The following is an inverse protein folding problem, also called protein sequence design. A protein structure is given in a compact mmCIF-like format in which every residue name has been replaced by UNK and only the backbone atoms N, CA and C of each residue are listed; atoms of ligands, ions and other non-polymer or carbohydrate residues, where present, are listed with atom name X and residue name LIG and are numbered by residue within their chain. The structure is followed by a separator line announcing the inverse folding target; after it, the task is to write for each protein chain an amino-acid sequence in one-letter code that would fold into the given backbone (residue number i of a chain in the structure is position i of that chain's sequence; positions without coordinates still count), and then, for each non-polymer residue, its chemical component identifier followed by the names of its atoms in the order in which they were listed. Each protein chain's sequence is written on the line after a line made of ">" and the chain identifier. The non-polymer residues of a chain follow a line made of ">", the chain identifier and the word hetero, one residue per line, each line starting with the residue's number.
data_IF_289163135262
#
_entry.id   IF_289163135262
#
_cell.length_a   1.000
_cell.length_b   1.000
_cell.length_c   1.000
_cell.angle_alpha   90.00
_cell.angle_beta   90.00
_cell.angle_gamma   90.00
#
_symmetry.space_group_name_H-M   'P 1'
#
loop_
_entity.id
_entity.type
_entity.pdbx_description
1 polymer ?
#
# COMPACT_ATOMS: atom_id res chain seq x y z
N UNK A 1 -71.48 73.09 -12.12
CA UNK A 1 -70.63 72.86 -12.22
C UNK A 1 -69.57 72.91 -10.93
N UNK A 2 -70.07 71.25 -10.45
CA UNK A 2 -69.29 69.99 -10.68
C UNK A 2 -67.95 70.34 -9.77
N UNK A 3 -67.97 71.08 -8.25
CA UNK A 3 -66.73 70.51 -6.93
C UNK A 3 -66.87 68.87 -7.13
N UNK A 4 -68.09 67.90 -7.00
CA UNK A 4 -67.98 66.89 -6.80
C UNK A 4 -67.56 65.69 -7.92
N UNK A 5 -67.37 66.25 -9.42
CA UNK A 5 -66.61 65.89 -10.41
C UNK A 5 -64.99 66.26 -10.51
N UNK A 6 -64.79 66.98 -9.74
CA UNK A 6 -63.03 67.73 -9.64
C UNK A 6 -62.46 66.97 -8.43
N UNK A 7 -63.52 66.49 -6.81
CA UNK A 7 -63.28 65.40 -5.60
C UNK A 7 -62.93 64.16 -6.40
N UNK A 8 -63.48 63.67 -7.39
CA UNK A 8 -63.52 62.03 -7.48
C UNK A 8 -62.52 62.20 -8.57
N UNK A 9 -62.26 63.22 -9.04
CA UNK A 9 -60.75 62.88 -10.17
C UNK A 9 -59.70 63.26 -9.19
N UNK A 10 -59.65 64.12 -8.41
CA UNK A 10 -58.28 64.01 -7.71
C UNK A 10 -58.50 62.75 -6.41
N UNK A 11 -59.28 62.17 -6.18
CA UNK A 11 -59.54 60.71 -5.65
C UNK A 11 -59.11 59.76 -6.47
N UNK A 12 -59.17 59.48 -7.52
CA UNK A 12 -59.01 58.47 -8.79
C UNK A 12 -57.40 58.98 -9.14
N UNK A 13 -56.85 60.12 -9.23
CA UNK A 13 -55.12 59.97 -9.42
C UNK A 13 -54.77 59.44 -8.18
N UNK A 14 -55.01 60.33 -6.97
CA UNK A 14 -54.56 59.65 -5.65
C UNK A 14 -54.20 58.07 -5.71
N UNK A 15 -55.20 57.80 -5.86
CA UNK A 15 -55.72 55.72 -6.11
C UNK A 15 -54.73 55.38 -7.47
N UNK A 16 -54.85 55.89 -8.14
CA UNK A 16 -53.82 55.31 -9.77
C UNK A 16 -52.44 55.49 -9.12
N UNK A 17 -51.93 56.79 -9.02
CA UNK A 17 -50.43 56.59 -8.06
C UNK A 17 -49.98 55.88 -6.85
N UNK A 18 -50.71 55.43 -6.11
CA UNK A 18 -50.76 54.51 -5.18
C UNK A 18 -51.12 53.41 -5.78
N UNK A 19 -51.62 53.31 -6.69
CA UNK A 19 -51.95 51.98 -7.36
C UNK A 19 -50.38 51.29 -8.17
N UNK A 20 -49.66 52.39 -8.73
CA UNK A 20 -48.75 52.26 -9.70
C UNK A 20 -47.21 51.91 -8.51
N UNK A 21 -47.27 52.45 -7.82
CA UNK A 21 -46.47 52.90 -6.45
C UNK A 21 -46.54 51.10 -5.90
N UNK A 22 -47.60 50.68 -5.48
CA UNK A 22 -47.83 49.69 -5.34
C UNK A 22 -47.29 48.15 -6.06
N UNK A 23 -47.87 48.84 -7.46
CA UNK A 23 -47.74 47.67 -8.17
C UNK A 23 -45.98 47.79 -8.27
N UNK A 24 -45.20 49.02 -8.59
CA UNK A 24 -43.66 49.17 -8.60
C UNK A 24 -42.70 48.36 -7.63
N UNK A 25 -43.96 48.48 -6.22
CA UNK A 25 -42.28 47.89 -5.12
C UNK A 25 -43.11 45.84 -5.16
N UNK A 26 -44.49 45.75 -5.99
CA UNK A 26 -44.95 44.51 -5.98
C UNK A 26 -43.75 43.48 -6.34
N UNK A 27 -43.56 44.62 -7.91
CA UNK A 27 -42.70 43.64 -9.08
C UNK A 27 -41.12 43.79 -8.58
N UNK A 28 -40.89 45.21 -7.68
CA UNK A 28 -39.32 44.90 -6.77
C UNK A 28 -39.18 43.65 -5.97
N UNK A 29 -40.32 43.58 -5.41
CA UNK A 29 -39.96 42.28 -4.43
C UNK A 29 -40.34 40.92 -5.03
N UNK A 30 -40.85 40.89 -5.80
CA UNK A 30 -41.35 39.48 -6.61
C UNK A 30 -40.10 39.15 -7.78
N UNK A 31 -39.55 40.33 -7.87
CA UNK A 31 -38.34 40.14 -8.83
C UNK A 31 -36.54 39.69 -7.99
N UNK A 32 -36.63 40.13 -6.41
CA UNK A 32 -35.63 40.08 -5.26
C UNK A 32 -36.40 38.92 -4.64
N UNK A 33 -37.20 38.31 -4.60
CA UNK A 33 -37.83 36.93 -4.27
C UNK A 33 -37.55 35.94 -5.04
N UNK A 34 -37.82 36.21 -6.58
CA UNK A 34 -37.42 35.24 -8.00
C UNK A 34 -36.07 35.12 -7.83
N UNK A 35 -35.46 36.08 -7.48
CA UNK A 35 -34.06 35.82 -7.87
C UNK A 35 -33.54 35.09 -6.37
N UNK A 36 -33.46 35.29 -5.45
CA UNK A 36 -33.58 34.56 -4.35
C UNK A 36 -33.72 32.69 -4.17
N UNK A 37 -34.92 32.74 -4.88
CA UNK A 37 -35.23 31.18 -5.14
C UNK A 37 -34.81 30.85 -6.29
N UNK A 38 -34.38 31.33 -7.24
CA UNK A 38 -33.71 30.91 -8.46
C UNK A 38 -31.94 30.53 -8.06
N UNK A 39 -31.49 31.63 -7.33
CA UNK A 39 -29.81 30.45 -6.38
C UNK A 39 -30.35 29.92 -5.71
N UNK A 40 -31.45 29.96 -4.88
CA UNK A 40 -31.69 28.67 -3.81
C UNK A 40 -31.54 27.59 -4.94
N UNK A 41 -31.94 27.25 -5.64
CA UNK A 41 -32.26 26.57 -6.73
C UNK A 41 -31.15 25.84 -7.91
N UNK A 42 -30.37 26.72 -7.96
CA UNK A 42 -29.34 26.18 -8.74
C UNK A 42 -28.27 26.13 -7.32
N UNK A 43 -28.08 26.75 -6.22
CA UNK A 43 -27.02 25.74 -5.17
C UNK A 43 -27.27 24.46 -4.86
N UNK A 44 -28.83 24.23 -4.75
CA UNK A 44 -29.04 22.91 -4.46
C UNK A 44 -28.99 21.83 -5.55
N UNK A 45 -29.05 22.09 -6.68
CA UNK A 45 -28.33 21.42 -8.00
C UNK A 45 -27.13 21.32 -7.96
N UNK A 46 -26.04 22.82 -7.84
CA UNK A 46 -24.72 22.13 -7.64
C UNK A 46 -24.50 21.56 -6.65
N UNK A 47 -24.97 21.63 -5.33
CA UNK A 47 -24.47 20.66 -4.17
C UNK A 47 -24.83 19.20 -4.63
N UNK A 48 -26.05 19.14 -5.15
CA UNK A 48 -26.40 17.86 -5.93
C UNK A 48 -25.58 17.08 -6.66
N UNK A 49 -25.31 17.39 -7.33
CA UNK A 49 -24.01 16.76 -8.20
C UNK A 49 -23.12 16.72 -7.64
N UNK A 50 -22.40 17.67 -6.58
CA UNK A 50 -20.99 17.60 -5.74
C UNK A 50 -21.42 16.35 -5.64
N UNK A 51 -23.04 15.94 -4.61
CA UNK A 51 -22.41 14.95 -3.48
C UNK A 51 -22.88 13.87 -4.48
N UNK A 52 -23.12 13.85 -5.43
CA UNK A 52 -23.00 12.43 -6.46
C UNK A 52 -21.75 12.36 -7.43
N UNK A 53 -21.40 13.05 -7.18
CA UNK A 53 -19.33 13.24 -7.56
C UNK A 53 -18.47 12.89 -6.85
N UNK A 54 -18.86 13.20 -5.19
CA UNK A 54 -18.35 12.73 -3.85
C UNK A 54 -18.23 11.07 -3.74
N UNK A 55 -19.50 11.13 -3.97
CA UNK A 55 -20.04 9.28 -3.46
C UNK A 55 -19.20 8.50 -4.45
N UNK A 56 -18.82 8.87 -6.06
CA UNK A 56 -17.84 8.55 -6.94
C UNK A 56 -16.85 8.29 -6.48
N UNK A 57 -16.50 9.11 -6.45
CA UNK A 57 -14.59 9.49 -5.42
C UNK A 57 -14.73 8.81 -4.52
N UNK A 58 -15.52 8.80 -3.66
CA UNK A 58 -15.15 7.35 -1.78
C UNK A 58 -15.47 6.36 -2.31
N UNK A 59 -16.61 5.82 -3.70
CA UNK A 59 -16.38 4.26 -4.11
C UNK A 59 -14.88 4.04 -4.70
N UNK A 60 -14.63 5.06 -5.43
CA UNK A 60 -13.20 5.15 -6.20
C UNK A 60 -12.03 4.61 -5.25
N UNK A 61 -11.97 5.62 -4.42
CA UNK A 61 -10.92 5.53 -3.41
C UNK A 61 -11.39 3.82 -2.45
N UNK A 62 -12.34 3.83 -2.35
CA UNK A 62 -12.82 2.39 -0.94
C UNK A 62 -12.21 1.22 -2.05
N UNK A 63 -12.25 1.30 -3.26
CA UNK A 63 -12.14 0.21 -4.38
C UNK A 63 -10.57 0.49 -4.38
N UNK A 64 -9.49 1.32 -4.36
CA UNK A 64 -7.91 1.61 -4.38
C UNK A 64 -7.93 1.12 -3.37
N UNK A 65 -8.18 1.57 -2.20
CA UNK A 65 -7.59 0.90 -0.85
C UNK A 65 -7.97 -0.30 -0.57
N UNK A 66 -8.85 -0.88 -1.07
CA UNK A 66 -8.97 -2.35 -1.06
C UNK A 66 -7.96 -2.84 -1.80
N UNK A 67 -7.68 -2.76 -3.24
CA UNK A 67 -6.37 -3.27 -3.75
C UNK A 67 -5.23 -2.92 -3.62
N UNK A 68 -5.20 -1.98 -2.39
CA UNK A 68 -3.73 -1.77 -2.21
C UNK A 68 -3.41 -2.67 -1.02
N UNK A 69 -4.67 -3.34 -0.20
CA UNK A 69 -4.50 -3.67 0.78
C UNK A 69 -4.57 -5.28 0.17
N UNK A 70 -4.80 -5.61 -0.68
CA UNK A 70 -4.48 -6.90 -1.67
C UNK A 70 -3.36 -6.69 -1.91
N UNK A 71 -3.01 -6.10 -2.40
CA UNK A 71 -1.54 -5.57 -2.65
C UNK A 71 -0.42 -6.17 -1.57
N UNK A 72 -0.77 -5.46 -0.75
CA UNK A 72 0.00 -5.81 0.89
C UNK A 72 0.04 -6.55 1.90
N UNK A 73 -0.99 -7.27 1.59
CA UNK A 73 -1.42 -8.73 2.09
C UNK A 73 -0.57 -9.40 1.08
N UNK A 74 -0.44 -9.54 -0.16
CA UNK A 74 0.22 -10.17 -1.26
C UNK A 74 1.72 -9.97 -1.19
N UNK A 75 1.97 -8.79 -1.24
CA UNK A 75 3.37 -8.41 -0.59
C UNK A 75 3.90 -9.28 0.57
N UNK A 76 3.46 -9.09 1.34
CA UNK A 76 3.80 -9.52 2.76
C UNK A 76 3.44 -10.94 2.71
N UNK A 77 2.99 -11.66 2.34
CA UNK A 77 3.23 -13.04 2.05
C UNK A 77 4.15 -13.78 1.04
N UNK A 78 4.27 -12.80 0.00
CA UNK A 78 5.73 -13.03 -0.90
C UNK A 78 6.62 -12.62 -0.16
N UNK A 79 6.92 -11.46 1.03
CA UNK A 79 8.07 -11.23 1.03
C UNK A 79 8.16 -12.38 2.77
N UNK A 80 7.53 -12.44 2.82
CA UNK A 80 7.32 -13.80 4.16
C UNK A 80 7.99 -15.30 3.84
N UNK A 81 7.10 -15.67 3.25
CA UNK A 81 7.74 -16.91 2.16
C UNK A 81 8.68 -16.82 0.69
N UNK A 82 8.69 -15.93 -0.04
CA UNK A 82 9.81 -15.99 -0.90
C UNK A 82 11.45 -15.91 0.10
N UNK A 83 11.16 -14.43 1.26
CA UNK A 83 12.36 -14.53 1.42
C UNK A 83 12.81 -15.44 1.97
N UNK A 84 11.55 -16.28 2.73
CA UNK A 84 12.06 -18.00 3.20
C UNK A 84 13.19 -18.68 2.11
N UNK A 85 12.07 -18.89 0.75
CA UNK A 85 13.00 -19.39 0.26
C UNK A 85 14.05 -18.99 -0.58
N UNK A 86 14.12 -17.62 -0.67
CA UNK A 86 15.29 -16.90 -0.91
C UNK A 86 16.63 -17.34 -0.16
N UNK A 87 16.47 -17.29 0.64
CA UNK A 87 17.05 -16.96 1.84
C UNK A 87 17.48 -18.66 1.55
N UNK A 88 16.78 -19.50 1.54
CA UNK A 88 17.04 -20.87 1.61
C UNK A 88 17.79 -21.24 0.18
N UNK A 89 17.14 -20.85 -1.12
CA UNK A 89 18.25 -20.67 -2.23
C UNK A 89 19.15 -20.47 -2.37
N UNK A 90 19.64 -19.74 -1.64
CA UNK A 90 20.73 -18.50 -1.47
C UNK A 90 21.61 -19.73 -0.39
N UNK A 91 20.87 -20.14 0.39
CA UNK A 91 22.07 -20.97 1.22
C UNK A 91 22.20 -22.33 0.17
N UNK A 92 22.00 -22.62 -0.37
CA UNK A 92 21.27 -23.65 -1.63
C UNK A 92 22.97 -23.10 -2.18
N UNK A 93 22.52 -22.36 -2.80
CA UNK A 93 23.78 -21.98 -4.35
C UNK A 93 24.83 -21.63 -2.91
N UNK A 94 25.07 -20.89 -1.93
CA UNK A 94 26.81 -21.23 -1.02
C UNK A 94 27.07 -22.52 -1.13
N UNK A 95 26.04 -23.65 -0.65
CA UNK A 95 26.59 -24.52 -0.12
C UNK A 95 26.66 -25.24 -1.28
N UNK A 96 26.35 -25.26 -2.91
CA UNK A 96 26.89 -25.55 -3.86
C UNK A 96 28.19 -25.05 -4.43
N UNK A 97 28.36 -23.79 -3.99
CA UNK A 97 29.47 -23.34 -4.61
C UNK A 97 30.52 -23.79 -4.10
N UNK A 98 30.65 -24.19 -2.66
CA UNK A 98 31.74 -24.27 -1.39
C UNK A 98 32.03 -25.86 -1.74
N UNK A 99 31.15 -27.04 -1.95
CA UNK A 99 30.91 -28.15 -2.91
C UNK A 99 32.12 -28.16 -4.21
N UNK A 100 31.80 -27.02 -5.14
CA UNK A 100 32.21 -26.73 -6.14
C UNK A 100 33.82 -26.54 -5.65
N UNK A 101 34.02 -25.43 -5.49
CA UNK A 101 35.81 -25.27 -4.97
C UNK A 101 36.25 -26.13 -3.78
N UNK A 102 35.73 -27.22 -3.46
CA UNK A 102 36.17 -28.24 -2.84
C UNK A 102 36.61 -29.37 -4.15
N UNK A 103 35.66 -29.22 -4.90
CA UNK A 103 35.91 -30.21 -6.12
C UNK A 103 36.90 -29.92 -6.65
N UNK A 104 37.11 -28.84 -7.38
CA UNK A 104 38.20 -27.82 -8.27
C UNK A 104 39.33 -27.77 -7.52
N UNK A 105 39.35 -27.61 -6.25
CA UNK A 105 40.51 -28.14 -5.63
C UNK A 105 41.26 -29.65 -5.19
N UNK A 106 40.16 -30.34 -5.17
CA UNK A 106 40.70 -31.80 -5.31
C UNK A 106 41.51 -32.40 -6.53
N UNK A 107 40.58 -31.51 -8.10
CA UNK A 107 41.33 -31.71 -9.04
C UNK A 107 42.38 -31.09 -9.62
N UNK A 108 42.88 -30.12 -9.07
CA UNK A 108 44.06 -29.40 -9.29
C UNK A 108 45.40 -30.02 -8.56
N UNK A 109 44.81 -30.90 -7.39
CA UNK A 109 45.64 -31.71 -6.62
C UNK A 109 45.63 -33.14 -7.11
N UNK A 110 44.99 -34.09 -8.14
CA UNK A 110 45.07 -34.78 -8.81
C UNK A 110 46.00 -34.44 -10.13
N UNK A 111 45.76 -33.56 -10.87
CA UNK A 111 46.26 -32.95 -12.05
C UNK A 111 48.09 -32.74 -11.30
N UNK A 112 48.17 -32.39 -10.21
CA UNK A 112 49.88 -31.81 -10.15
C UNK A 112 50.35 -33.27 -9.80
N UNK A 113 49.87 -34.13 -9.14
CA UNK A 113 50.02 -35.49 -8.68
C UNK A 113 50.50 -36.52 -9.94
N UNK A 114 49.59 -36.16 -11.27
CA UNK A 114 49.66 -37.06 -12.45
C UNK A 114 50.80 -36.30 -13.40
N UNK A 115 51.55 -35.08 -13.25
CA UNK A 115 52.27 -34.46 -13.92
C UNK A 115 53.23 -34.76 -13.46
N UNK A 116 53.37 -35.10 -11.95
CA UNK A 116 54.65 -35.34 -11.37
C UNK A 116 54.65 -36.95 -11.90
N UNK A 117 53.52 -38.28 -11.83
CA UNK A 117 54.42 -39.45 -12.16
C UNK A 117 54.73 -39.65 -13.61
N UNK A 118 54.37 -38.66 -14.37
CA UNK A 118 54.39 -38.75 -15.96
C UNK A 118 55.86 -38.24 -16.15
N UNK A 119 56.33 -37.23 -15.03
CA UNK A 119 57.72 -36.95 -15.04
C UNK A 119 58.81 -38.13 -14.79
N UNK A 120 58.14 -38.75 -13.47
CA UNK A 120 59.02 -39.95 -13.15
C UNK A 120 59.19 -41.01 -14.23
N UNK A 121 57.64 -41.21 -14.76
CA UNK A 121 58.21 -42.36 -15.55
C UNK A 121 58.56 -41.98 -16.88
N UNK A 122 58.77 -40.69 -17.80
CA UNK A 122 59.95 -40.55 -18.64
C UNK A 122 61.17 -40.41 -17.97
N UNK A 123 62.00 -40.23 -16.63
CA UNK A 123 62.99 -40.51 -16.34
C UNK A 123 63.36 -41.72 -16.17
N UNK A 124 62.16 -42.92 -15.69
CA UNK A 124 62.39 -44.73 -15.65
C UNK A 124 62.66 -44.55 -16.99
N UNK A 125 62.09 -44.27 -18.55
CA UNK A 125 62.22 -44.72 -20.02
C UNK A 125 63.39 -44.30 -20.29
N UNK A 126 63.83 -43.15 -19.75
CA UNK A 126 65.18 -42.99 -20.15
C UNK A 126 66.72 -43.42 -19.83
N UNK A 127 66.20 -44.05 -18.14
CA UNK A 127 67.20 -44.96 -17.64
C UNK A 127 67.20 -46.35 -18.94
N UNK A 128 66.13 -46.63 -18.80
CA UNK A 128 65.56 -48.30 -19.45
C UNK A 128 66.20 -48.23 -20.99
N UNK A 129 66.01 -46.79 -21.34
CA UNK A 129 66.91 -46.91 -23.09
C UNK A 129 68.55 -47.50 -22.53
N UNK A 130 69.41 -46.28 -21.48
CA UNK A 130 70.29 -46.69 -21.58
C UNK A 130 70.62 -48.10 -21.23
N UNK A 131 70.43 -48.94 -20.36
CA UNK A 131 70.42 -50.03 -20.17
C UNK A 131 70.11 -50.98 -21.34
N UNK A 132 69.18 -50.92 -21.97
CA UNK A 132 69.43 -51.65 -22.96
C UNK A 132 70.38 -51.37 -24.16
N UNK A 133 70.83 -50.11 -24.48
CA UNK A 133 72.21 -49.76 -24.90
C UNK A 133 73.98 -50.28 -24.11
N UNK A 134 73.65 -49.75 -23.47
CA UNK A 134 74.75 -51.05 -22.21
C UNK A 134 74.44 -51.98 -22.52
N UNK A 135 73.71 -53.24 -22.27
CA UNK A 135 73.51 -54.18 -22.36
C UNK A 135 74.09 -54.69 -23.90
N UNK A 136 73.69 -54.03 -25.17
CA UNK A 136 73.78 -54.11 -26.42
C UNK A 136 75.43 -54.56 -27.07
N UNK A 137 75.58 -53.08 -26.58
CA UNK A 137 77.27 -52.77 -26.81
C UNK A 137 78.09 -54.03 -26.40
N UNK A 138 77.50 -54.77 -24.42
CA UNK A 138 78.58 -55.56 -23.88
C UNK A 138 78.11 -56.78 -24.35
N UNK A 139 76.93 -57.26 -25.21
CA UNK A 139 76.69 -58.55 -25.91
C UNK A 139 77.51 -58.63 -27.46
N UNK A 140 77.68 -57.11 -28.02
CA UNK A 140 78.72 -57.37 -29.31
C UNK A 140 79.69 -57.37 -28.83
N UNK A 141 80.67 -56.98 -28.12
CA UNK A 141 82.30 -57.16 -27.26
C UNK A 141 82.12 -58.42 -27.17
N UNK A 142 80.86 -59.39 -26.29
CA UNK A 142 80.89 -60.50 -25.77
C UNK A 142 81.06 -61.34 -27.67
N UNK A 143 80.18 -61.40 -28.28
CA UNK A 143 80.08 -61.85 -29.63
C UNK A 143 81.39 -61.69 -30.34
N UNK A 144 82.25 -60.57 -30.52
CA UNK A 144 83.23 -60.88 -30.81
C UNK A 144 84.13 -61.31 -30.42
N UNK A 145 84.54 -61.31 -28.97
CA UNK A 145 85.68 -62.02 -28.53
C UNK A 145 85.35 -63.21 -28.33
N UNK A 146 84.23 -64.09 -28.28
CA UNK A 146 83.74 -65.71 -28.42
C UNK A 146 84.33 -65.78 -30.15
N UNK A 147 84.00 -65.17 -30.87
CA UNK A 147 84.15 -65.52 -32.79
C UNK A 147 86.02 -65.61 -32.32
N UNK A 148 86.72 -64.54 -31.94
CA UNK A 148 88.18 -64.44 -32.03
C UNK A 148 88.37 -65.64 -31.20
N UNK A 149 88.28 -66.28 -29.95
CA UNK A 149 88.18 -67.18 -29.16
C UNK A 149 88.04 -68.42 -30.03
N UNK A 150 87.11 -68.96 -30.95
CA UNK A 150 87.20 -70.04 -31.98
C UNK A 150 87.85 -69.87 -32.65
N UNK A 151 88.42 -68.64 -33.61
CA UNK A 151 88.99 -68.92 -34.53
C UNK A 151 90.74 -69.19 -33.95
N UNK A 152 90.69 -68.80 -32.94
CA UNK A 152 92.26 -69.14 -32.13
C UNK A 152 92.35 -70.56 -31.52
N UNK A 153 91.18 -71.14 -30.95
CA UNK A 153 91.20 -72.49 -30.81
C UNK A 153 91.43 -73.53 -32.33
N UNK A 154 90.97 -72.85 -33.55
CA UNK A 154 91.22 -73.34 -34.02
C UNK A 154 92.98 -73.51 -35.55
N UNK A 155 93.50 -72.22 -35.10
CA UNK A 155 94.34 -72.35 -35.74
C UNK A 155 95.58 -72.99 -34.31
N UNK A 156 95.21 -73.30 -33.44
CA UNK A 156 95.76 -74.10 -32.70
C UNK A 156 96.14 -75.61 -32.92
N UNK A 157 94.48 -76.32 -33.04
CA UNK A 157 94.21 -77.44 -33.43
C UNK A 157 95.75 -77.52 -34.51
N UNK A 158 95.32 -76.93 -35.81
CA UNK A 158 95.77 -76.98 -36.93
C UNK A 158 97.57 -77.07 -36.57
N UNK A 159 98.12 -75.80 -36.06
CA UNK A 159 99.15 -76.45 -35.51
C UNK A 159 100.00 -77.38 -34.70
N UNK A 160 99.12 -78.07 -34.11
CA UNK A 160 99.09 -79.12 -33.20
C UNK A 160 99.35 -80.31 -33.94
N UNK A 161 98.70 -80.50 -35.21
CA UNK A 161 98.50 -81.34 -36.21
C UNK A 161 100.02 -81.18 -37.07
N UNK A 162 100.54 -79.95 -37.29
CA UNK A 162 101.69 -79.80 -37.84
C UNK A 162 102.54 -79.82 -37.31
N UNK A 163 102.83 -79.83 -35.83
CA UNK A 163 104.07 -80.76 -35.03
C UNK A 163 103.86 -82.06 -34.85
N UNK A 164 102.55 -82.71 -34.70
CA UNK A 164 102.79 -83.64 -35.07
C UNK A 164 103.44 -84.63 -36.05
N UNK A 165 103.21 -83.67 -37.26
CA UNK A 165 103.83 -84.21 -38.74
C UNK A 165 105.29 -84.00 -38.61
N UNK A 166 105.79 -82.61 -37.93
CA UNK A 166 106.77 -82.53 -37.69
C UNK A 166 108.07 -83.87 -36.70
N UNK A 167 106.76 -84.41 -35.72
CA UNK A 167 107.46 -85.01 -34.70
C UNK A 167 107.60 -86.37 -35.49
N UNK A 168 107.02 -86.86 -36.57
CA UNK A 168 107.30 -88.31 -37.54
C UNK A 168 108.32 -88.10 -38.26
N UNK A 169 108.91 -86.66 -38.13
CA UNK A 169 110.12 -86.76 -38.98
C UNK A 169 110.94 -86.50 -38.67
N UNK A 170 112.40 -87.28 -37.44
CA UNK A 170 113.32 -86.86 -37.11
C UNK A 170 114.10 -87.74 -37.80
N UNK A 171 115.22 -87.24 -38.14
CA UNK A 171 116.99 -87.94 -38.38
C UNK A 171 118.04 -86.39 -38.67
N UNK A 172 118.18 -86.10 -37.82
CA UNK A 172 119.52 -85.21 -37.70
C UNK A 172 119.69 -84.29 -36.77
N UNK A 173 121.17 -84.11 -35.79
CA UNK A 173 121.01 -83.88 -34.20
C UNK A 173 121.70 -82.68 -33.97
N UNK A 174 121.74 -81.77 -35.57
CA UNK A 174 122.04 -80.37 -34.76
C UNK A 174 120.73 -79.52 -35.08
N UNK A 175 119.16 -80.16 -35.82
CA UNK A 175 118.40 -79.88 -35.75
C UNK A 175 117.15 -80.14 -34.30
N UNK A 176 118.10 -81.09 -33.87
CA UNK A 176 117.32 -81.55 -32.50
C UNK A 176 117.46 -80.23 -31.83
N UNK A 177 118.67 -79.85 -31.21
CA UNK A 177 119.18 -78.76 -30.31
C UNK A 177 118.69 -77.44 -30.96
N UNK A 178 118.17 -76.95 -31.95
CA UNK A 178 117.57 -75.58 -32.57
C UNK A 178 115.90 -76.34 -32.24
N UNK A 179 115.47 -77.21 -32.34
CA UNK A 179 113.94 -77.84 -32.07
C UNK A 179 113.78 -77.85 -30.54
N UNK A 180 114.92 -78.17 -29.54
CA UNK A 180 114.62 -78.15 -28.47
C UNK A 180 114.73 -76.88 -27.52
N UNK A 181 115.44 -75.74 -28.23
CA UNK A 181 115.58 -74.54 -28.39
C UNK A 181 113.86 -73.62 -28.46
N UNK A 182 113.91 -74.09 -29.63
CA UNK A 182 112.32 -73.92 -30.08
C UNK A 182 111.12 -74.19 -29.36
N UNK A 183 111.37 -75.19 -28.20
CA UNK A 183 110.51 -76.07 -27.53
C UNK A 183 110.53 -75.62 -26.48
N UNK A 184 111.79 -74.67 -25.54
CA UNK A 184 111.35 -74.36 -24.98
C UNK A 184 110.84 -72.78 -24.79
N UNK A 185 111.44 -72.15 -26.14
CA UNK A 185 110.68 -70.85 -26.07
C UNK A 185 108.73 -71.06 -26.75
N UNK A 186 108.81 -72.17 -27.27
CA UNK A 186 107.27 -72.34 -27.19
C UNK A 186 106.97 -72.92 -25.98
N UNK A 187 107.26 -73.19 -25.33
CA UNK A 187 106.85 -73.56 -23.29
C UNK A 187 106.46 -72.71 -22.98
N UNK A 188 106.79 -71.72 -22.67
CA UNK A 188 106.60 -69.92 -22.26
C UNK A 188 106.42 -69.83 -23.12
N UNK A 189 106.10 -69.41 -24.60
CA UNK A 189 105.06 -69.27 -25.36
C UNK A 189 103.51 -69.58 -24.71
N UNK A 190 103.84 -70.67 -24.90
CA UNK A 190 102.03 -71.77 -24.03
C UNK A 190 102.17 -71.21 -22.75
N UNK A 191 102.92 -71.30 -21.92
CA UNK A 191 102.89 -70.57 -20.08
C UNK A 191 101.94 -68.99 -20.35
N UNK A 192 102.27 -68.37 -21.20
CA UNK A 192 102.44 -66.89 -21.46
C UNK A 192 100.83 -67.19 -22.20
N UNK A 193 100.54 -67.76 -23.08
CA UNK A 193 98.77 -67.72 -23.89
C UNK A 193 98.32 -68.67 -22.51
N UNK A 194 98.82 -69.61 -21.97
CA UNK A 194 97.53 -70.20 -20.85
C UNK A 194 97.28 -68.68 -19.66
N UNK A 195 97.93 -68.11 -19.41
CA UNK A 195 97.82 -66.59 -18.56
C UNK A 195 96.89 -66.05 -18.91
N UNK A 196 97.03 -65.87 -19.96
CA UNK A 196 96.61 -64.92 -21.15
C UNK A 196 95.17 -65.29 -21.14
N UNK A 197 94.89 -66.98 -21.39
CA UNK A 197 93.71 -67.32 -21.36
C UNK A 197 92.84 -67.28 -20.30
N UNK A 198 93.30 -67.51 -19.10
CA UNK A 198 92.92 -67.52 -17.76
C UNK A 198 92.77 -66.08 -17.13
N UNK A 199 93.02 -64.96 -17.80
CA UNK A 199 92.93 -63.93 -17.73
C UNK A 199 92.08 -63.20 -18.11
N UNK A 200 91.35 -63.64 -19.64
CA UNK A 200 90.37 -63.32 -19.89
C UNK A 200 89.20 -64.09 -20.00
N UNK A 201 89.50 -65.61 -19.39
CA UNK A 201 88.02 -66.51 -18.55
C UNK A 201 87.40 -65.56 -17.84
N UNK A 202 88.33 -65.16 -16.94
CA UNK A 202 88.32 -64.01 -16.00
C UNK A 202 87.32 -63.43 -16.14
N UNK A 203 87.74 -62.15 -16.85
CA UNK A 203 87.30 -61.13 -17.18
C UNK A 203 85.70 -61.30 -17.81
N UNK A 204 85.81 -62.40 -19.06
CA UNK A 204 84.27 -62.82 -19.53
C UNK A 204 83.80 -63.36 -18.39
N UNK A 205 83.91 -64.29 -17.39
CA UNK A 205 83.15 -64.25 -15.91
C UNK A 205 82.11 -63.26 -15.28
N UNK A 206 83.20 -61.83 -15.02
CA UNK A 206 83.20 -60.69 -14.77
C UNK A 206 82.19 -60.08 -15.13
N UNK A 207 82.31 -59.90 -16.65
CA UNK A 207 81.60 -59.46 -17.71
C UNK A 207 79.73 -59.87 -17.71
N UNK A 208 80.33 -61.28 -17.90
CA UNK A 208 78.52 -61.85 -17.59
C UNK A 208 77.92 -61.97 -16.38
N UNK A 209 78.58 -61.85 -15.39
CA UNK A 209 77.72 -61.26 -13.85
C UNK A 209 77.40 -59.99 -14.22
N UNK A 210 78.09 -58.81 -14.45
CA UNK A 210 77.64 -57.43 -15.01
C UNK A 210 76.60 -57.53 -16.10
N UNK A 211 76.09 -58.26 -16.67
CA UNK A 211 74.93 -58.61 -18.06
C UNK A 211 73.38 -59.06 -17.25
N UNK A 212 73.90 -60.20 -16.07
CA UNK A 212 73.42 -60.46 -15.56
C UNK A 212 72.37 -59.42 -14.51
N UNK A 213 73.13 -58.62 -13.72
CA UNK A 213 73.27 -57.49 -13.21
C UNK A 213 72.36 -56.20 -13.79
N UNK A 214 72.94 -55.97 -14.86
CA UNK A 214 71.80 -55.33 -16.15
C UNK A 214 70.62 -55.49 -16.46
N UNK A 215 70.28 -57.05 -16.31
CA UNK A 215 69.22 -57.56 -16.68
C UNK A 215 67.94 -57.62 -15.67
N UNK A 216 68.46 -58.02 -14.45
CA UNK A 216 67.63 -57.33 -13.24
C UNK A 216 67.52 -56.35 -13.32
N UNK A 217 67.80 -55.30 -13.11
CA UNK A 217 67.55 -54.34 -13.04
C UNK A 217 66.52 -53.79 -13.99
N UNK A 218 66.66 -54.17 -15.29
CA UNK A 218 66.19 -53.91 -16.60
C UNK A 218 64.65 -54.33 -16.12
N UNK A 219 64.30 -56.05 -15.61
CA UNK A 219 63.29 -56.11 -15.24
C UNK A 219 62.55 -55.38 -14.20
N UNK A 220 63.38 -54.87 -12.82
CA UNK A 220 62.61 -54.21 -11.91
C UNK A 220 62.31 -52.53 -12.60
N UNK A 221 62.72 -52.42 -13.80
CA UNK A 221 62.83 -50.75 -14.06
C UNK A 221 61.01 -50.99 -14.97
N UNK A 222 60.87 -52.52 -15.71
CA UNK A 222 60.18 -52.70 -16.29
C UNK A 222 58.61 -52.66 -15.88
N UNK A 223 59.20 -53.52 -14.52
CA UNK A 223 57.96 -53.60 -13.29
C UNK A 223 57.50 -52.15 -12.60
N UNK A 224 58.40 -51.55 -12.54
CA UNK A 224 58.21 -50.16 -12.06
C UNK A 224 56.90 -49.46 -13.22
N UNK A 225 57.66 -49.13 -14.42
CA UNK A 225 56.73 -48.69 -16.00
C UNK A 225 55.36 -49.23 -15.60
N UNK A 226 55.24 -50.25 -15.60
CA UNK A 226 53.80 -50.98 -15.82
C UNK A 226 53.30 -50.41 -14.14
N UNK A 227 53.75 -50.50 -12.92
CA UNK A 227 53.08 -49.87 -12.47
C UNK A 227 52.33 -48.62 -12.26
N UNK A 228 53.48 -47.87 -12.89
CA UNK A 228 53.58 -46.09 -12.47
C UNK A 228 52.43 -46.02 -14.02
N UNK A 229 52.40 -46.83 -15.35
CA UNK A 229 51.24 -46.46 -15.95
C UNK A 229 49.64 -46.93 -15.51
N UNK A 230 49.52 -48.20 -14.89
CA UNK A 230 48.17 -48.17 -14.24
C UNK A 230 48.24 -46.99 -12.76
N UNK A 231 48.82 -46.31 -12.07
CA UNK A 231 48.60 -45.48 -11.23
C UNK A 231 48.09 -44.33 -12.41
N UNK A 232 48.56 -43.56 -13.34
CA UNK A 232 48.50 -43.04 -14.37
C UNK A 232 47.07 -42.70 -14.67
N UNK A 233 46.59 -44.22 -15.21
CA UNK A 233 45.32 -44.36 -15.58
C UNK A 233 44.06 -44.40 -14.53
N UNK A 234 44.16 -45.00 -13.39
CA UNK A 234 43.23 -44.51 -12.28
C UNK A 234 43.44 -43.02 -12.24
N UNK A 235 44.43 -42.47 -12.30
CA UNK A 235 44.29 -40.75 -11.91
C UNK A 235 43.88 -40.01 -13.26
N UNK A 236 43.78 -40.62 -13.98
CA UNK A 236 43.01 -40.06 -15.36
C UNK A 236 41.33 -40.38 -14.89
N UNK A 237 40.87 -41.62 -14.57
CA UNK A 237 39.65 -41.78 -14.47
C UNK A 237 38.82 -41.18 -13.68
N UNK A 238 40.05 -41.07 -12.02
CA UNK A 238 39.28 -40.36 -11.16
C UNK A 238 39.56 -38.48 -11.79
N UNK A 239 40.01 -38.32 -12.29
CA UNK A 239 39.72 -36.57 -12.74
C UNK A 239 38.63 -36.43 -13.56
N UNK A 240 38.53 -37.86 -14.67
CA UNK A 240 36.91 -37.63 -15.48
C UNK A 240 35.86 -37.52 -14.45
N UNK A 241 35.56 -38.18 -13.49
CA UNK A 241 34.95 -38.40 -12.50
C UNK A 241 34.80 -36.61 -11.90
N UNK A 242 36.28 -36.26 -11.58
CA UNK A 242 35.94 -34.98 -11.12
C UNK A 242 35.11 -33.64 -11.95
N UNK A 243 35.54 -33.88 -13.36
CA UNK A 243 35.06 -33.14 -14.21
C UNK A 243 33.59 -33.08 -14.55
N UNK A 244 33.18 -34.20 -14.73
CA UNK A 244 31.50 -34.64 -14.87
C UNK A 244 30.64 -34.32 -13.41
N UNK A 245 31.56 -34.28 -12.20
CA UNK A 245 30.91 -33.51 -11.09
C UNK A 245 30.65 -32.36 -10.82
N UNK A 246 31.85 -31.30 -11.06
CA UNK A 246 31.56 -29.63 -11.25
C UNK A 246 31.24 -29.53 -12.31
N UNK A 247 30.80 -30.21 -13.72
CA UNK A 247 30.07 -29.58 -14.44
C UNK A 247 28.19 -29.87 -14.11
N UNK A 248 27.73 -31.21 -13.72
CA UNK A 248 26.77 -31.19 -12.98
C UNK A 248 26.48 -30.31 -11.94
N UNK A 249 27.45 -30.03 -10.98
CA UNK A 249 27.13 -29.17 -9.81
C UNK A 249 27.27 -27.92 -10.92
N UNK A 250 27.74 -27.51 -11.55
CA UNK A 250 27.63 -25.91 -11.83
C UNK A 250 26.06 -25.67 -13.06
N UNK A 251 26.42 -26.51 -13.60
CA UNK A 251 24.58 -26.47 -13.79
C UNK A 251 23.75 -26.66 -13.04
N UNK A 252 23.98 -27.50 -12.11
CA UNK A 252 22.48 -27.18 -10.76
C UNK A 252 22.47 -25.72 -10.40
N UNK A 253 23.90 -25.29 -10.03
CA UNK A 253 24.13 -23.62 -9.47
C UNK A 253 23.37 -22.67 -10.46
N UNK A 254 24.00 -23.21 -12.07
CA UNK A 254 22.77 -22.08 -12.66
C UNK A 254 21.55 -22.27 -12.73
N UNK A 255 21.17 -23.15 -12.59
CA UNK A 255 19.46 -23.81 -12.39
C UNK A 255 19.01 -22.89 -11.02
N UNK A 256 19.49 -22.77 -10.08
CA UNK A 256 19.35 -22.57 -8.91
C UNK A 256 19.34 -20.84 -9.01
N UNK A 257 20.53 -20.33 -9.44
CA UNK A 257 20.58 -18.86 -9.90
C UNK A 257 19.72 -18.59 -10.68
N UNK A 258 18.98 -18.94 -11.50
CA UNK A 258 17.48 -18.31 -12.58
C UNK A 258 16.86 -18.24 -11.65
N UNK A 259 16.08 -19.40 -11.11
CA UNK A 259 15.27 -19.48 -9.89
C UNK A 259 15.13 -17.97 -8.53
N UNK A 260 15.88 -17.69 -8.48
CA UNK A 260 16.42 -16.63 -7.46
C UNK A 260 16.13 -16.00 -8.09
N UNK A 261 16.60 -15.33 -9.25
CA UNK A 261 16.35 -14.07 -10.26
C UNK A 261 15.34 -13.71 -10.78
N UNK A 262 14.37 -14.80 -11.23
CA UNK A 262 13.17 -14.90 -11.34
C UNK A 262 12.44 -14.33 -10.23
N UNK A 263 12.62 -15.05 -8.88
CA UNK A 263 11.36 -14.50 -7.97
C UNK A 263 11.85 -12.99 -7.46
N UNK A 264 13.15 -12.81 -7.50
CA UNK A 264 13.66 -11.22 -6.66
C UNK A 264 13.06 -10.28 -8.22
N UNK A 265 12.75 -10.29 -9.33
CA UNK A 265 11.80 -9.96 -10.47
C UNK A 265 10.69 -9.78 -10.49
N UNK A 266 10.05 -11.02 -9.99
CA UNK A 266 8.91 -11.11 -8.89
C UNK A 266 8.65 -9.93 -8.12
N UNK A 267 8.83 -9.75 -7.25
CA UNK A 267 8.82 -9.26 -5.76
C UNK A 267 9.44 -7.72 -6.69
N UNK A 268 10.11 -7.39 -7.31
CA UNK A 268 10.17 -5.67 -7.61
C UNK A 268 8.92 -5.46 -8.52
N UNK A 269 8.27 -6.23 -9.38
CA UNK A 269 7.06 -5.57 -10.11
C UNK A 269 5.86 -5.72 -9.66
N UNK A 270 5.82 -6.07 -8.17
CA UNK A 270 4.58 -6.09 -7.33
C UNK A 270 4.75 -5.13 -6.36
N UNK A 271 6.54 -4.52 -6.25
CA UNK A 271 6.29 -3.35 -5.61
C UNK A 271 6.22 -2.06 -6.49
N UNK A 272 6.74 -1.96 -7.81
CA UNK A 272 6.48 -0.80 -8.29
C UNK A 272 5.06 -0.82 -8.54
N UNK A 273 4.13 -1.94 -9.08
CA UNK A 273 2.79 -1.97 -8.92
C UNK A 273 1.67 -0.97 -7.62
N UNK A 274 2.43 -1.49 -6.39
CA UNK A 274 2.13 -1.02 -4.74
C UNK A 274 2.46 0.33 -4.73
N UNK A 275 3.63 0.92 -5.57
CA UNK A 275 4.22 2.21 -5.10
C UNK A 275 3.12 3.33 -6.38
N UNK A 276 2.65 2.93 -7.27
CA UNK A 276 2.19 3.56 -8.46
C UNK A 276 0.36 3.44 -7.84
N UNK A 277 -0.27 2.22 -7.51
CA UNK A 277 -1.13 2.62 -6.94
C UNK A 277 -1.18 3.79 -5.61
N UNK A 278 -0.53 3.23 -4.76
CA UNK A 278 -0.07 4.62 -3.70
C UNK A 278 0.13 5.95 -4.10
N UNK A 279 0.51 6.45 -4.90
CA UNK A 279 0.39 7.40 -5.53
C UNK A 279 -1.04 8.31 -6.75
N UNK A 280 -1.62 6.98 -6.96
CA UNK A 280 -2.50 7.53 -7.23
C UNK A 280 -3.88 7.70 -6.54
N UNK A 281 -3.75 6.79 -5.33
CA UNK A 281 -4.65 7.17 -4.25
C UNK A 281 -4.49 8.28 -3.61
N UNK A 282 -3.70 8.60 -3.38
CA UNK A 282 -3.00 9.75 -2.67
C UNK A 282 -3.59 11.15 -3.88
N UNK A 283 -3.62 10.90 -4.76
CA UNK A 283 -3.80 12.33 -5.66
C UNK A 283 -5.32 12.30 -5.69
N UNK A 284 -5.81 10.81 -6.13
CA UNK A 284 -7.27 10.95 -5.57
C UNK A 284 -7.74 11.73 -4.38
N UNK A 285 -7.22 11.54 -3.01
CA UNK A 285 -7.83 12.05 -1.81
C UNK A 285 -7.27 13.21 -1.58
N UNK A 286 -6.44 14.30 -2.32
CA UNK A 286 -5.79 15.75 -2.81
C UNK A 286 -7.05 16.25 -3.62
N UNK A 287 -7.73 15.28 -4.76
CA UNK A 287 -8.03 15.84 -5.17
C UNK A 287 -9.73 16.24 -4.40
N UNK A 288 -9.87 15.16 -3.93
CA UNK A 288 -11.44 15.24 -2.67
C UNK A 288 -11.44 16.70 -2.13
N UNK A 289 -10.24 16.79 -1.39
CA UNK A 289 -9.81 17.83 -0.24
C UNK A 289 -10.25 19.08 -1.28
N UNK A 290 -9.48 18.87 -2.22
CA UNK A 290 -9.66 20.82 -3.46
C UNK A 290 -10.99 20.46 -3.95
N UNK A 291 -11.78 19.58 -4.51
CA UNK A 291 -12.99 19.80 -4.79
C UNK A 291 -14.34 20.50 -3.61
N UNK A 292 -13.93 20.06 -1.59
CA UNK A 292 -14.45 20.29 -0.62
C UNK A 292 -14.55 21.45 -0.60
N UNK A 293 -13.02 22.30 -0.76
CA UNK A 293 -12.74 23.43 -0.88
C UNK A 293 -13.57 24.57 -1.73
N UNK A 294 -13.47 24.23 -2.69
CA UNK A 294 -13.64 24.35 -3.91
C UNK A 294 -15.64 24.96 -3.44
N UNK A 295 -15.97 23.86 -3.47
CA UNK A 295 -17.90 23.83 -3.12
C UNK A 295 -17.88 24.67 -1.64
N UNK A 296 -17.09 25.01 -0.91
CA UNK A 296 -17.16 25.40 0.25
C UNK A 296 -17.45 26.78 -0.03
N UNK A 297 -16.67 27.54 -0.81
CA UNK A 297 -16.50 28.68 -1.27
C UNK A 297 -17.46 28.84 -1.91
N UNK A 298 -18.18 27.90 -2.94
CA UNK A 298 -18.89 28.45 -3.52
C UNK A 298 -20.29 28.69 -2.99
N UNK A 299 -20.46 28.34 -2.23
CA UNK A 299 -21.74 28.10 -0.80
C UNK A 299 -21.51 29.22 0.36
N UNK A 300 -20.33 29.87 0.11
CA UNK A 300 -20.02 30.86 1.18
C UNK A 300 -20.30 32.40 0.28
N UNK A 301 -19.69 32.30 -1.30
CA UNK A 301 -20.24 33.30 -2.33
C UNK A 301 -21.42 33.35 -2.59
N UNK A 302 -22.57 32.44 -2.01
CA UNK A 302 -23.85 32.23 -2.93
C UNK A 302 -25.12 32.43 -0.88
N UNK A 303 -24.16 32.15 -0.36
CA UNK A 303 -24.48 32.75 1.35
C UNK A 303 -24.35 34.30 1.35
N UNK A 304 -23.27 34.93 1.09
CA UNK A 304 -23.66 36.48 1.05
C UNK A 304 -24.08 36.98 0.41
N UNK A 305 -24.38 36.21 -0.72
CA UNK A 305 -25.42 37.31 -2.00
C UNK A 305 -26.80 36.97 -1.27
N UNK A 306 -27.08 36.08 -0.98
CA UNK A 306 -28.17 35.31 -0.12
C UNK A 306 -28.64 36.56 1.14
N UNK A 307 -27.76 36.58 1.78
CA UNK A 307 -27.78 37.63 3.24
C UNK A 307 -28.21 39.08 2.57
N UNK A 308 -27.44 39.65 1.51
CA UNK A 308 -27.71 40.82 0.87
C UNK A 308 -28.76 40.97 0.28
N UNK A 309 -29.39 40.15 -0.19
CA UNK A 309 -30.99 40.00 -0.41
C UNK A 309 -32.17 39.97 0.56
N UNK A 310 -32.00 39.44 1.57
CA UNK A 310 -32.32 38.97 2.91
C UNK A 310 -32.28 41.13 3.38
N UNK A 311 -31.68 41.57 3.57
CA UNK A 311 -31.08 43.05 4.06
C UNK A 311 -31.85 43.74 2.92
N UNK A 312 -31.65 44.07 1.71
CA UNK A 312 -32.77 44.88 0.80
C UNK A 312 -34.56 44.31 1.09
N UNK A 313 -34.91 43.04 1.53
CA UNK A 313 -36.20 42.74 1.39
C UNK A 313 -36.49 43.52 3.04
N UNK A 314 -35.73 43.20 4.49
CA UNK A 314 -36.27 43.63 5.68
C UNK A 314 -36.24 45.41 5.31
N UNK A 315 -35.34 46.03 4.66
CA UNK A 315 -35.16 47.52 4.43
C UNK A 315 -36.64 47.57 3.59
N UNK A 316 -37.04 47.26 2.92
CA UNK A 316 -38.96 47.33 1.70
C UNK A 316 -39.79 46.88 2.93
N UNK A 317 -39.59 45.86 3.75
CA UNK A 317 -40.65 45.82 4.25
C UNK A 317 -40.77 46.89 5.53
N UNK A 318 -39.67 47.15 6.37
CA UNK A 318 -39.58 48.72 6.85
C UNK A 318 -40.31 49.62 6.79
N UNK A 319 -39.87 50.12 5.07
CA UNK A 319 -40.77 51.34 4.84
C UNK A 319 -42.36 50.78 4.56
N UNK A 320 -42.73 49.66 4.10
CA UNK A 320 -43.97 49.08 3.95
C UNK A 320 -44.42 49.31 5.78
N UNK A 321 -43.86 48.95 6.37
CA UNK A 321 -44.95 48.97 7.61
C UNK A 321 -45.25 50.21 8.29
N UNK A 322 -43.62 51.27 7.72
CA UNK A 322 -43.94 53.14 7.91
C UNK A 322 -45.17 53.08 7.46
N UNK A 323 -45.25 53.40 6.27
CA UNK A 323 -46.29 53.47 5.15
C UNK A 323 -48.04 53.22 5.73
N UNK A 324 -47.95 52.08 6.07
CA UNK A 324 -49.00 51.50 6.41
C UNK A 324 -49.20 51.89 7.75
N UNK A 325 -48.49 51.88 8.71
CA UNK A 325 -48.68 53.23 10.05
C UNK A 325 -49.23 54.61 10.13
N UNK A 326 -49.09 55.10 8.94
CA UNK A 326 -49.70 56.39 8.68
C UNK A 326 -51.17 56.65 8.29
N UNK A 327 -51.73 55.23 7.96
CA UNK A 327 -53.04 54.81 7.11
C UNK A 327 -54.13 54.71 8.62
N UNK A 328 -53.79 54.67 10.16
CA UNK A 328 -54.19 54.28 11.09
C UNK A 328 -55.50 55.41 11.50
N UNK A 329 -56.25 56.26 10.81
CA UNK A 329 -57.34 57.05 11.64
C UNK A 329 -58.53 56.24 11.00
N UNK A 330 -59.13 55.91 12.16
CA UNK A 330 -60.69 55.72 11.85
C UNK A 330 -61.35 56.05 11.36
N UNK A 331 -62.39 55.57 10.40
CA UNK A 331 -63.65 55.79 9.31
C UNK A 331 -65.00 56.12 10.19
N UNK A 332 -65.65 57.37 9.36
CA UNK A 332 -66.47 58.31 10.33
C UNK A 332 -67.45 56.73 10.61
N UNK A 333 -67.85 55.99 9.23
CA UNK A 333 -68.78 54.82 9.73
C UNK A 333 -69.21 54.21 10.59
N UNK A 334 -67.51 53.40 10.62
CA UNK A 334 -66.97 52.64 12.39
C UNK A 334 -67.58 53.60 13.87
N UNK A 335 -67.32 54.84 13.52
CA UNK A 335 -67.99 55.50 14.89
C UNK A 335 -69.12 55.68 14.68
N UNK A 336 -70.20 55.55 13.77
CA UNK A 336 -71.84 55.75 13.88
C UNK A 336 -72.27 53.67 14.32
N UNK A 337 -71.43 53.07 13.77
CA UNK A 337 -71.90 52.22 13.97
C UNK A 337 -71.29 51.26 15.94
N UNK A 338 -70.25 51.78 16.45
CA UNK A 338 -69.89 52.35 17.79
C UNK A 338 -71.18 52.84 19.03
N UNK A 339 -71.75 54.16 18.32
CA UNK A 339 -72.54 54.44 18.75
C UNK A 339 -73.84 53.67 19.13
N UNK A 340 -74.39 53.29 17.77
CA UNK A 340 -75.89 52.12 18.00
C UNK A 340 -75.27 50.97 18.99
N UNK A 341 -74.57 50.16 19.19
CA UNK A 341 -74.42 49.24 20.08
C UNK A 341 -74.19 49.61 21.36
N UNK A 342 -73.51 50.65 21.63
CA UNK A 342 -73.78 51.36 23.16
C UNK A 342 -74.96 51.44 23.56
N UNK A 343 -75.95 52.03 22.88
CA UNK A 343 -76.98 52.53 23.04
C UNK A 343 -77.94 51.17 23.40
N UNK A 344 -77.74 49.57 22.62
CA UNK A 344 -78.67 49.22 22.47
C UNK A 344 -78.05 47.92 23.77
N UNK A 345 -76.74 47.63 24.08
CA UNK A 345 -76.06 46.42 24.24
C UNK A 345 -76.48 46.88 26.20
N UNK A 346 -75.88 47.86 27.08
CA UNK A 346 -75.70 48.39 27.96
C UNK A 346 -76.91 48.10 28.99
N UNK A 347 -78.02 48.30 28.21
CA UNK A 347 -78.95 48.16 29.04
C UNK A 347 -79.86 47.08 29.01
N UNK A 348 -79.05 46.15 27.61
CA UNK A 348 -79.53 44.80 28.09
C UNK A 348 -78.85 44.06 28.49
N UNK A 349 -77.66 44.16 28.80
CA UNK A 349 -76.92 43.09 29.68
C UNK A 349 -77.26 43.44 31.53
N UNK A 350 -77.23 45.33 31.73
CA UNK A 350 -77.63 44.96 33.04
C UNK A 350 -79.36 44.63 33.08
N UNK A 351 -79.75 44.35 32.43
CA UNK A 351 -81.51 43.79 32.33
C UNK A 351 -81.17 42.26 32.38
N UNK A 352 -80.66 41.46 31.31
CA UNK A 352 -80.43 40.16 31.67
C UNK A 352 -79.09 39.69 32.71
N UNK A 353 -78.29 40.24 33.04
CA UNK A 353 -77.12 39.61 33.88
C UNK A 353 -77.14 40.39 35.64
N UNK A 354 -78.74 40.36 35.91
CA UNK A 354 -78.76 41.54 37.47
C UNK A 354 -78.04 41.03 38.20
N UNK A 355 -77.67 39.58 38.10
CA UNK A 355 -75.75 39.46 39.34
C UNK A 355 -74.95 39.70 39.17
N UNK A 356 -74.85 40.51 37.42
CA UNK A 356 -73.45 41.28 37.42
C UNK A 356 -72.93 42.86 37.13
N UNK A 357 -71.77 43.38 37.43
CA UNK A 357 -71.80 44.51 37.00
C UNK A 357 -70.36 44.95 35.93
N UNK A 358 -70.71 45.78 35.19
CA UNK A 358 -70.29 45.32 33.93
C UNK A 358 -69.27 47.26 33.77
N UNK A 359 -68.04 46.98 34.37
CA UNK A 359 -67.10 48.41 34.29
C UNK A 359 -66.92 48.63 33.02
N UNK A 360 -67.10 50.22 32.81
CA UNK A 360 -67.29 51.57 31.68
C UNK A 360 -65.85 51.07 30.48
N UNK A 361 -65.07 50.71 31.23
CA UNK A 361 -63.83 49.63 30.07
C UNK A 361 -64.09 48.52 29.55
N UNK A 362 -64.85 47.45 30.37
CA UNK A 362 -65.27 45.86 30.02
C UNK A 362 -66.06 46.64 28.24
N UNK A 363 -67.50 47.76 28.42
CA UNK A 363 -67.93 47.90 27.80
C UNK A 363 -67.33 48.88 26.65
N UNK A 364 -66.53 49.07 26.65
CA UNK A 364 -66.08 50.18 25.08
C UNK A 364 -65.02 48.82 24.75
N UNK A 365 -64.30 47.94 25.44
CA UNK A 365 -63.55 46.52 24.88
C UNK A 365 -64.25 45.81 23.96
N UNK A 366 -65.73 45.94 24.48
CA UNK A 366 -66.78 44.57 24.26
C UNK A 366 -67.04 45.42 22.36
N UNK A 367 -67.69 46.53 22.46
CA UNK A 367 -67.82 47.28 21.28
C UNK A 367 -66.88 47.27 20.05
N UNK A 368 -65.87 47.30 20.40
CA UNK A 368 -64.74 47.13 19.44
C UNK A 368 -64.91 46.09 19.07
N UNK A 369 -64.74 45.08 19.58
CA UNK A 369 -65.21 43.44 19.23
C UNK A 369 -65.78 43.15 17.93
N UNK A 370 -65.43 42.29 17.22
CA UNK A 370 -65.91 41.63 15.93
C UNK A 370 -67.50 41.15 16.46
N UNK A 371 -68.39 40.82 15.79
CA UNK A 371 -69.67 40.13 15.94
C UNK A 371 -69.48 38.98 16.86
N UNK A 372 -68.38 38.12 15.95
CA UNK A 372 -67.98 36.71 16.11
C UNK A 372 -67.70 36.89 17.90
N UNK A 373 -66.80 37.60 17.80
CA UNK A 373 -65.83 37.74 19.57
C UNK A 373 -66.86 38.19 20.11
N UNK A 374 -67.66 39.13 20.10
CA UNK A 374 -69.17 39.33 20.75
C UNK A 374 -69.69 38.49 21.63
N UNK A 375 -70.17 37.54 20.56
CA UNK A 375 -71.37 36.17 20.95
C UNK A 375 -70.30 35.08 21.56
N UNK A 376 -69.09 35.20 21.66
CA UNK A 376 -68.03 34.35 22.62
C UNK A 376 -68.10 35.07 24.33
N UNK A 377 -67.43 36.35 24.18
CA UNK A 377 -67.52 36.87 25.69
C UNK A 377 -69.06 36.61 26.09
N UNK A 378 -70.09 37.16 25.29
CA UNK A 378 -71.59 36.79 25.96
C UNK A 378 -72.30 35.78 26.78
N UNK A 379 -71.39 34.58 25.51
CA UNK A 379 -71.79 33.21 26.40
C UNK A 379 -70.58 33.12 27.38
N UNK A 380 -69.60 33.63 27.53
CA UNK A 380 -68.91 33.55 29.09
C UNK A 380 -69.52 34.35 30.45
N UNK A 381 -69.80 35.82 29.85
CA UNK A 381 -70.82 36.23 30.66
C UNK A 381 -71.85 35.29 31.52
N UNK A 382 -72.26 34.43 30.47
CA UNK A 382 -73.42 33.68 30.59
C UNK A 382 -72.95 32.39 31.49
N UNK A 383 -71.88 32.25 31.44
CA UNK A 383 -71.69 31.11 31.97
C UNK A 383 -71.08 31.63 33.47
N UNK A 384 -69.82 32.80 33.35
CA UNK A 384 -69.82 33.02 34.72
C UNK A 384 -70.81 33.50 35.58
N UNK A 385 -71.86 33.85 35.39
CA UNK A 385 -73.18 34.37 36.27
C UNK A 385 -74.22 33.76 36.42
N UNK A 386 -74.05 32.64 35.41
CA UNK A 386 -75.37 31.04 35.62
C UNK A 386 -74.67 29.85 36.14
N UNK A 387 -73.97 29.77 35.39
CA UNK A 387 -73.15 28.61 35.31
C UNK A 387 -71.43 27.95 35.82
N UNK A 388 -71.11 29.08 36.72
CA UNK A 388 -69.76 28.97 36.97
C UNK A 388 -69.48 27.72 38.08
N UNK A 389 -70.06 26.87 38.62
CA UNK A 389 -69.85 26.29 39.34
C UNK A 389 -69.26 24.50 38.13
N UNK A 390 -69.73 24.88 37.09
CA UNK A 390 -69.58 23.97 35.86
C UNK A 390 -68.50 24.40 35.11
N UNK A 391 -68.38 25.86 35.13
CA UNK A 391 -66.81 26.51 33.99
C UNK A 391 -65.80 26.99 34.98
N UNK A 392 -66.06 26.70 36.20
CA UNK A 392 -64.77 27.48 37.02
C UNK A 392 -63.41 26.69 36.84
N UNK A 393 -63.45 25.66 36.25
CA UNK A 393 -62.69 24.64 35.14
C UNK A 393 -61.31 25.43 34.39
N UNK A 394 -62.80 26.52 33.88
CA UNK A 394 -61.55 26.98 32.44
C UNK A 394 -61.01 28.52 33.11
N UNK A 395 -61.54 29.13 34.66
CA UNK A 395 -60.71 29.69 34.95
C UNK A 395 -59.36 29.74 35.55
N UNK A 396 -58.32 30.65 35.01
CA UNK A 396 -57.09 30.60 35.02
C UNK A 396 -56.89 30.59 36.62
N UNK A 397 -55.82 29.33 36.91
CA UNK A 397 -55.61 29.41 38.69
C UNK A 397 -54.81 30.29 38.82
N UNK A 398 -54.36 31.03 38.53
CA UNK A 398 -53.11 32.31 39.31
C UNK A 398 -54.24 33.61 38.76
N UNK A 399 -54.77 34.30 39.73
CA UNK A 399 -55.39 35.56 39.41
C UNK A 399 -54.42 36.46 40.03
N UNK A 400 -54.81 37.32 38.61
CA UNK A 400 -54.27 38.93 39.24
C UNK A 400 -54.15 39.75 40.57
N UNK A 401 -53.21 39.32 41.15
CA UNK A 401 -53.32 40.68 42.24
C UNK A 401 -53.05 42.04 42.11
N UNK A 402 -54.06 42.41 42.36
CA UNK A 402 -54.44 43.98 42.24
C UNK A 402 -54.94 44.48 43.59
N UNK A 403 -54.20 45.50 43.88
CA UNK A 403 -54.20 45.87 46.05
C UNK A 403 -54.60 44.68 46.36
N UNK A 404 -55.78 45.05 47.12
CA UNK A 404 -56.49 43.86 48.27
C UNK A 404 -57.46 42.81 47.23
N UNK A 405 -57.33 42.80 46.44
CA UNK A 405 -58.48 42.13 45.25
C UNK A 405 -57.83 41.28 44.36
N UNK A 406 -57.92 40.34 44.28
CA UNK A 406 -58.12 38.66 43.56
C UNK A 406 -58.76 39.20 41.66
N UNK A 407 -58.17 39.48 40.82
CA UNK A 407 -58.75 39.76 39.17
C UNK A 407 -58.97 37.95 38.68
N UNK A 408 -59.97 37.25 37.99
CA UNK A 408 -59.60 36.47 38.11
C UNK A 408 -59.46 36.18 36.01
N UNK A 409 -59.10 35.76 35.35
CA UNK A 409 -58.99 35.52 34.03
C UNK A 409 -59.83 34.14 33.70
N UNK A 410 -60.68 34.44 33.12
CA UNK A 410 -61.71 33.50 31.79
C UNK A 410 -61.32 33.74 29.83
N UNK A 411 -60.59 32.47 29.39
CA UNK A 411 -60.59 32.53 28.22
C UNK A 411 -61.88 32.36 27.20
N UNK A 412 -62.03 33.35 26.07
CA UNK A 412 -63.37 33.31 25.09
C UNK A 412 -62.70 32.88 23.77
N UNK A 413 -61.21 32.82 23.67
CA UNK A 413 -60.87 32.47 21.90
C UNK A 413 -59.32 32.10 22.32
N UNK A 414 -58.70 31.61 21.49
CA UNK A 414 -57.45 31.42 21.55
C UNK A 414 -56.18 32.34 22.33
N UNK A 415 -56.48 33.28 21.73
CA UNK A 415 -55.45 34.49 22.70
C UNK A 415 -57.01 35.84 23.32
N UNK A 416 -57.86 35.47 23.31
CA UNK A 416 -58.84 36.16 23.70
C UNK A 416 -59.05 36.14 25.43
N UNK A 417 -58.66 37.17 26.41
CA UNK A 417 -59.31 37.20 27.22
C UNK A 417 -60.44 37.97 28.51
N UNK A 418 -61.00 37.42 28.95
CA UNK A 418 -61.93 38.29 29.86
C UNK A 418 -61.80 38.76 31.48
N UNK A 419 -61.53 39.40 32.40
CA UNK A 419 -60.93 40.12 32.98
C UNK A 419 -61.99 40.42 34.56
N UNK A 420 -62.42 39.43 35.61
CA UNK A 420 -63.54 39.09 36.16
C UNK A 420 -63.12 39.17 38.14
N UNK A 421 -64.13 39.62 38.67
CA UNK A 421 -63.76 39.46 39.87
C UNK A 421 -65.40 38.84 40.48
N UNK A 422 -65.11 37.66 41.27
CA UNK A 422 -66.31 37.01 42.02
C UNK A 422 -66.76 37.65 43.59
N UNK A 423 -68.03 38.38 43.86
CA UNK A 423 -67.79 38.17 45.21
C UNK A 423 -69.25 38.48 45.50
N UNK A 424 -69.85 37.75 47.02
CA UNK A 424 -71.09 37.31 47.08
C UNK A 424 -72.24 37.11 46.07
N UNK A 425 -71.40 35.82 45.89
CA UNK A 425 -72.68 35.96 44.63
C UNK A 425 -72.76 37.31 42.91
N UNK A 426 -72.22 37.84 43.33
CA UNK A 426 -72.16 38.77 42.40
C UNK A 426 -71.04 38.24 41.00
N UNK A 427 -70.64 38.50 40.13
CA UNK A 427 -69.93 38.60 38.64
C UNK A 427 -69.46 40.19 38.50
N UNK A 428 -67.92 40.68 39.00
CA UNK A 428 -67.61 42.31 38.07
C UNK A 428 -66.60 41.89 37.11
N UNK A 429 -67.01 42.87 35.94
CA UNK A 429 -66.56 42.53 34.85
C UNK A 429 -65.79 43.87 34.29
N UNK A 430 -64.19 43.67 34.73
CA UNK A 430 -63.04 44.80 34.37
C UNK A 430 -62.88 44.75 33.09
N UNK A 431 -62.64 44.21 32.09
CA UNK A 431 -62.14 44.27 31.09
C UNK A 431 -61.58 42.95 30.05
N UNK A 432 -61.59 43.47 28.67
CA UNK A 432 -61.58 42.22 27.81
C UNK A 432 -60.14 42.35 27.08
N UNK A 433 -59.58 41.65 26.60
CA UNK A 433 -58.06 41.42 26.29
C UNK A 433 -58.06 40.76 25.01
N UNK A 434 -57.60 41.34 23.76
CA UNK A 434 -56.75 40.82 22.31
C UNK A 434 -55.69 41.01 21.82
N UNK A 435 -54.70 41.85 22.47
CA UNK A 435 -54.07 42.50 21.58
C UNK A 435 -52.87 41.69 21.58
N UNK A 436 -52.03 41.07 20.40
CA UNK A 436 -50.67 40.44 20.22
C UNK A 436 -49.54 41.83 19.78
N UNK A 437 -48.73 41.43 20.51
CA UNK A 437 -47.11 42.02 20.16
C UNK A 437 -47.18 41.72 18.88
N UNK A 438 -46.07 42.39 18.69
CA UNK A 438 -45.63 41.65 17.17
C UNK A 438 -44.66 40.46 16.93
N UNK A 439 -45.20 39.83 18.18
CA UNK A 439 -44.49 38.19 18.08
C UNK A 439 -45.56 37.36 18.51
N UNK A 440 -46.48 37.74 18.24
CA UNK A 440 -47.88 36.70 18.01
C UNK A 440 -48.70 36.37 19.60
N UNK A 441 -48.01 37.08 21.02
CA UNK A 441 -48.65 36.64 22.06
C UNK A 441 -49.12 37.94 22.81
N UNK A 442 -49.90 37.52 23.30
CA UNK A 442 -50.99 38.65 23.76
C UNK A 442 -49.85 40.02 25.21
N UNK A 443 -50.05 41.36 24.88
CA UNK A 443 -49.69 42.02 25.47
C UNK A 443 -50.39 42.65 27.02
N UNK A 444 -50.60 40.89 27.93
CA UNK A 444 -50.77 40.80 29.09
C UNK A 444 -50.43 42.18 29.96
N UNK A 445 -49.24 42.47 29.99
CA UNK A 445 -48.57 42.96 30.78
C UNK A 445 -49.48 44.68 30.92
N UNK A 446 -49.19 45.06 29.80
CA UNK A 446 -50.57 46.41 29.99
C UNK A 446 -51.85 46.57 30.33
N UNK A 447 -52.68 44.95 30.44
CA UNK A 447 -54.09 45.23 30.54
C UNK A 447 -53.70 44.65 32.33
N UNK A 448 -53.02 44.26 32.91
CA UNK A 448 -52.31 43.97 34.25
C UNK A 448 -52.14 44.93 34.72
N UNK A 449 -51.37 45.98 34.27
CA UNK A 449 -50.89 47.53 35.01
C UNK A 449 -51.59 48.39 35.22
N UNK A 450 -53.06 48.33 34.37
CA UNK A 450 -53.65 49.00 34.05
C UNK A 450 -55.25 48.14 35.33
N UNK A 451 -55.23 46.92 35.98
CA UNK A 451 -55.67 46.61 36.55
C UNK A 451 -55.22 46.98 38.04
N UNK A 452 -53.79 47.10 38.01
CA UNK A 452 -53.64 47.34 39.66
C UNK A 452 -53.80 48.91 40.08
N UNK A 453 -53.49 49.80 38.74
CA UNK A 453 -53.96 51.49 38.86
C UNK A 453 -55.08 51.75 39.50
N UNK A 454 -56.19 50.84 38.69
CA UNK A 454 -57.58 51.28 39.41
C UNK A 454 -58.29 50.55 40.44
N UNK A 455 -57.20 49.39 40.56
CA UNK A 455 -57.86 48.59 42.15
C UNK A 455 -57.52 49.16 43.55
N UNK A 456 -56.90 50.37 43.57
CA UNK A 456 -56.33 51.20 44.31
C UNK A 456 -58.03 52.23 44.70
#
# INVERSE_FOLDING_TARGET
>A
MDSTQQGKQFVRDIIKKAHVKLSDFLNYTDFHLTRAQQLLVASKNELQKYLEDRNKLINEIDQKEYEIDQLRNKMNQLTGSNMDELFSLQKQINDKMKLLSQSEKKLRQTEKKLSQFEYQSRQIEKEKVRAIEERNQIKHEFDELNKNLTSLKKDILLKEEEIKELQDHQANSQDIQKAEKLLTDLLEEKHIAESVLETVQSNLKDKMLEVSSLTTKLNELNEKIKLKEQEVIVQLEEIRQLEDKIENQDKERHFLEKQYDESILELSLYKEDYERMSIELNNMKERSVLNDEELKNAINEKNLEIENLNAILENTQDKLNAAESIRLDLTDQEKEIIKVLQIEYEPRFRSLYSQSDFQHEFLNDFYVLNPSDRLKVEACIVNLNYNFQQNSHKVRPNPVKAGNKNIWEYPFADTGRIYFLRENDRVLFYRISRTKNGKGRLDQKRVISWLKEKAN
#
